data_IF_855839179212
#
_entry.id   IF_855839179212
#
_cell.length_a   1.000
_cell.length_b   1.000
_cell.length_c   1.000
_cell.angle_alpha   90.00
_cell.angle_beta   90.00
_cell.angle_gamma   90.00
#
_symmetry.space_group_name_H-M   'P 1'
#
loop_
_entity.id
_entity.type
_entity.pdbx_description
1 polymer ?
#
# COMPACT_ATOMS: atom_id res chain seq x y z
N UNK A 1 1.11 15.33 9.15
CA UNK A 1 -0.38 15.91 10.18
C UNK A 1 -0.93 14.06 11.04
N UNK A 2 -1.02 13.40 10.15
CA UNK A 2 -1.57 12.08 10.65
C UNK A 2 -1.30 11.81 12.44
N UNK A 3 0.09 12.59 13.02
CA UNK A 3 0.29 12.21 14.40
C UNK A 3 -0.66 13.78 15.12
N UNK A 4 -1.54 14.16 14.73
CA UNK A 4 -2.28 15.09 15.32
C UNK A 4 -3.33 14.21 16.44
N UNK A 5 -3.47 14.80 17.59
CA UNK A 5 -4.41 14.72 18.36
C UNK A 5 -5.84 14.24 18.40
N UNK A 6 -6.36 15.18 16.98
CA UNK A 6 -7.50 15.42 16.24
C UNK A 6 -7.81 14.14 15.81
N UNK A 7 -6.89 13.35 15.11
CA UNK A 7 -7.05 11.76 14.17
C UNK A 7 -6.91 10.65 15.16
N UNK A 8 -7.18 10.95 16.77
CA UNK A 8 -6.90 9.68 17.55
C UNK A 8 -8.05 8.77 17.55
N UNK A 9 -8.03 7.46 17.38
CA UNK A 9 -8.84 6.27 16.78
C UNK A 9 -9.43 6.88 15.85
N UNK A 10 -9.49 7.15 14.52
CA UNK A 10 -10.10 7.42 13.59
C UNK A 10 -9.23 7.41 12.28
N UNK A 11 -8.08 7.09 12.46
CA UNK A 11 -6.80 5.96 11.61
C UNK A 11 -7.26 4.70 11.28
N UNK A 12 -7.29 3.75 10.36
CA UNK A 12 -7.18 2.11 9.85
C UNK A 12 -5.61 2.12 9.04
N UNK A 13 -5.34 1.38 9.44
CA UNK A 13 -3.89 0.83 8.81
C UNK A 13 -4.29 -0.82 8.90
N UNK A 14 -2.93 -1.54 7.42
CA UNK A 14 -3.38 -2.90 7.71
C UNK A 14 -2.12 -3.48 8.45
N UNK A 15 -2.19 -4.54 8.98
CA UNK A 15 -1.45 -5.04 10.17
C UNK A 15 0.32 -5.10 9.35
N UNK A 16 1.09 -4.92 10.13
CA UNK A 16 2.42 -4.62 9.69
C UNK A 16 3.13 -6.51 9.50
N UNK A 17 2.61 -7.33 9.98
CA UNK A 17 2.91 -8.65 9.75
C UNK A 17 1.96 -9.61 8.75
N UNK A 18 1.16 -9.15 8.56
CA UNK A 18 0.33 -9.82 7.47
C UNK A 18 0.47 -8.92 5.92
N UNK A 19 0.39 -8.01 5.98
CA UNK A 19 -0.21 -7.00 4.79
C UNK A 19 1.37 -6.81 4.26
N UNK A 20 1.69 -6.65 2.69
CA UNK A 20 2.46 -5.91 2.05
C UNK A 20 2.33 -4.59 2.12
N UNK A 21 1.12 -3.74 2.04
CA UNK A 21 1.14 -2.44 1.90
C UNK A 21 1.36 -1.77 3.46
N UNK A 22 1.43 -2.56 4.22
CA UNK A 22 1.96 -2.27 5.61
C UNK A 22 3.50 -2.28 5.55
N UNK A 23 4.05 -2.98 5.09
CA UNK A 23 5.57 -2.72 5.19
C UNK A 23 5.88 -2.22 4.06
N UNK A 24 5.31 -1.58 3.47
CA UNK A 24 5.71 -0.30 2.59
C UNK A 24 5.18 0.77 3.11
N UNK A 25 4.48 1.15 4.04
CA UNK A 25 4.53 1.81 4.75
C UNK A 25 5.93 2.11 6.20
N UNK A 26 6.31 0.80 6.50
CA UNK A 26 7.57 0.89 7.06
C UNK A 26 8.69 1.26 6.70
N UNK A 27 9.04 0.55 5.47
CA UNK A 27 10.00 1.51 4.44
C UNK A 27 9.82 2.48 4.17
N UNK A 28 8.83 2.68 3.48
CA UNK A 28 8.52 4.47 3.80
C UNK A 28 8.88 5.30 4.86
N UNK A 29 8.59 5.22 5.65
CA UNK A 29 8.65 6.12 6.89
C UNK A 29 10.51 5.94 7.31
N UNK A 30 10.70 5.01 7.28
CA UNK A 30 12.32 4.54 7.85
C UNK A 30 13.28 5.47 6.60
N UNK A 31 13.06 5.36 5.20
CA UNK A 31 13.74 5.79 3.97
C UNK A 31 13.58 7.08 4.14
N UNK A 32 12.11 8.04 4.78
CA UNK A 32 12.05 9.40 4.71
C UNK A 32 12.84 10.09 5.69
N UNK A 33 12.38 9.32 6.79
CA UNK A 33 12.60 10.17 8.00
C UNK A 33 13.84 9.43 8.65
N UNK A 34 14.93 8.32 8.23
CA UNK A 34 15.42 7.67 8.70
C UNK A 34 15.26 6.61 9.48
N UNK A 35 16.39 5.82 9.96
CA UNK A 35 16.05 4.90 10.66
C UNK A 35 14.80 5.16 11.84
N UNK A 36 15.71 5.55 12.84
CA UNK A 36 15.17 5.61 14.51
C UNK A 36 14.32 6.40 14.23
N UNK A 37 13.83 7.54 13.72
CA UNK A 37 12.81 8.37 13.55
C UNK A 37 11.79 7.71 12.80
N UNK A 38 11.74 7.02 11.58
CA UNK A 38 10.68 6.34 10.57
C UNK A 38 10.40 5.59 11.83
N UNK A 39 10.78 4.71 13.19
CA UNK A 39 10.33 3.91 13.91
C UNK A 39 9.39 4.61 14.85
N UNK A 40 9.85 5.80 15.06
CA UNK A 40 9.17 6.46 15.98
C UNK A 40 7.78 7.32 15.93
N UNK A 41 7.96 7.54 14.82
CA UNK A 41 6.86 7.91 13.82
C UNK A 41 5.82 7.17 13.34
N UNK A 42 6.11 5.68 13.85
CA UNK A 42 5.08 4.50 13.70
C UNK A 42 4.86 4.51 14.97
N UNK A 43 5.42 4.22 15.89
CA UNK A 43 4.80 4.23 17.45
C UNK A 43 4.07 5.67 17.42
N UNK A 44 4.26 6.37 17.42
CA UNK A 44 3.96 7.60 17.39
C UNK A 44 2.19 7.98 16.65
N UNK A 45 1.96 7.35 15.13
CA UNK A 45 1.23 6.95 15.09
C UNK A 45 -0.04 6.13 15.49
N UNK A 46 0.92 4.66 16.38
CA UNK A 46 -0.41 3.95 16.86
C UNK A 46 -1.12 4.38 17.54
N UNK A 47 -1.14 5.45 18.16
CA UNK A 47 -1.78 6.32 19.46
C UNK A 47 -3.08 6.90 18.31
N UNK A 48 -3.42 7.26 17.25
CA UNK A 48 -3.99 7.14 16.01
C UNK A 48 -4.71 6.31 15.56
N UNK A 49 -4.62 5.40 15.77
CA UNK A 49 -5.25 4.16 15.05
C UNK A 49 -5.73 3.27 15.84
N UNK A 50 -6.73 3.51 15.40
CA UNK A 50 -8.28 2.69 15.76
C UNK A 50 -8.28 0.91 15.61
N UNK A 51 -7.93 0.82 14.01
CA UNK A 51 -7.96 -0.70 13.85
C UNK A 51 -6.54 -0.68 12.72
N UNK A 52 -6.19 -1.91 13.11
CA UNK A 52 -5.13 -2.96 12.27
C UNK A 52 -5.89 -4.10 11.15
N UNK A 53 -6.05 -3.61 10.33
CA UNK A 53 -6.87 -5.02 9.53
C UNK A 53 -5.54 -5.78 9.08
N UNK A 54 -6.46 -7.35 8.75
CA UNK A 54 -5.22 -7.95 8.19
C UNK A 54 -4.96 -8.00 6.49
N UNK A 55 -5.90 -7.24 5.57
CA UNK A 55 -5.41 -7.37 4.39
C UNK A 55 -5.05 -5.61 4.31
N UNK A 56 -4.42 -5.48 3.38
CA UNK A 56 -4.01 -4.32 2.46
C UNK A 56 -4.59 -3.49 2.30
N UNK A 57 -6.01 -3.82 1.65
CA UNK A 57 -6.81 -3.23 1.04
C UNK A 57 -8.17 -2.78 1.62
N UNK A 58 -8.48 -3.20 3.19
CA UNK A 58 -9.41 -2.89 4.25
C UNK A 58 -9.25 -1.93 4.44
N UNK A 59 -8.25 -0.51 5.21
CA UNK A 59 -8.25 0.60 5.36
C UNK A 59 -9.11 1.17 4.20
N UNK A 60 -8.67 1.07 2.88
CA UNK A 60 -9.37 2.29 1.83
C UNK A 60 -11.01 1.56 1.88
N UNK A 61 -11.19 0.24 2.12
CA UNK A 61 -12.72 -0.51 1.46
C UNK A 61 -13.44 0.23 3.21
N UNK A 62 -13.28 0.20 3.99
CA UNK A 62 -13.94 0.45 5.16
C UNK A 62 -14.20 1.81 5.53
N UNK A 63 -13.02 3.13 4.46
CA UNK A 63 -13.27 4.34 4.31
C UNK A 63 -14.96 4.18 3.30
N UNK A 64 -14.86 3.57 2.52
CA UNK A 64 -15.90 3.82 1.44
C UNK A 64 -17.54 3.38 1.82
N UNK A 65 -17.37 2.20 3.00
CA UNK A 65 -18.14 2.29 4.06
C UNK A 65 -18.84 3.01 5.40
N UNK A 66 -17.63 4.39 5.74
CA UNK A 66 -17.89 4.98 6.62
C UNK A 66 -17.35 4.54 8.16
N UNK A 67 -17.08 3.45 8.19
CA UNK A 67 -16.74 2.36 9.25
C UNK A 67 -14.68 2.99 9.79
N UNK A 68 -14.24 3.56 8.44
CA UNK A 68 -12.85 4.27 8.85
C UNK A 68 -13.18 5.38 8.52
N UNK A 69 -12.78 6.66 9.30
CA UNK A 69 -12.46 8.07 8.90
C UNK A 69 -11.16 8.23 7.63
N UNK A 70 -10.20 7.35 7.98
CA UNK A 70 -8.95 7.86 7.44
C UNK A 70 -8.02 6.36 7.04
N UNK A 71 -8.15 6.16 5.82
CA UNK A 71 -7.63 4.58 5.90
C UNK A 71 -6.60 5.19 5.06
N UNK A 72 -4.93 4.34 5.70
CA UNK A 72 -4.12 4.60 4.99
C UNK A 72 -3.61 3.04 4.17
N UNK A 73 -3.58 3.17 2.55
CA UNK A 73 -3.60 2.17 1.86
C UNK A 73 -3.11 2.93 0.45
N UNK A 74 -3.05 1.74 -0.80
CA UNK A 74 -3.13 2.67 -1.83
C UNK A 74 -3.88 3.49 -2.52
N UNK A 75 -3.28 4.24 -3.10
CA UNK A 75 -4.16 5.48 -3.96
C UNK A 75 -4.89 4.33 -4.70
N UNK A 76 -4.94 3.84 -5.83
CA UNK A 76 -5.51 2.99 -6.29
C UNK A 76 -6.60 2.12 -6.01
N UNK A 77 -6.42 1.68 -4.65
CA UNK A 77 -8.11 1.26 -3.83
C UNK A 77 -8.95 2.21 -3.87
N UNK A 78 -8.55 3.44 -3.36
CA UNK A 78 -9.24 4.60 -2.81
C UNK A 78 -10.14 4.82 -4.50
N UNK A 79 -9.56 4.86 -5.62
CA UNK A 79 -9.73 4.92 -6.62
C UNK A 79 -11.46 4.07 -6.77
N UNK A 80 -11.08 2.88 -6.80
CA UNK A 80 -11.93 1.74 -7.03
C UNK A 80 -13.36 2.22 -6.07
N UNK A 81 -12.64 2.47 -4.60
CA UNK A 81 -14.28 2.89 -3.87
C UNK A 81 -14.90 4.21 -4.34
N UNK A 82 -13.98 5.52 -5.24
CA UNK A 82 -15.27 6.22 -5.53
C UNK A 82 -16.44 6.02 -6.88
N UNK A 83 -15.13 5.32 -8.13
CA UNK A 83 -15.43 4.78 -9.10
C UNK A 83 -16.55 3.50 -9.18
N UNK A 84 -15.83 2.83 -8.56
CA UNK A 84 -16.63 1.60 -9.07
C UNK A 84 -17.68 1.59 -7.87
N UNK A 85 -17.62 1.49 -6.72
CA UNK A 85 -18.33 1.38 -5.46
C UNK A 85 -19.54 2.71 -5.60
N UNK A 86 -19.14 4.23 -6.18
CA UNK A 86 -20.07 5.16 -5.75
C UNK A 86 -20.48 5.56 -4.86
N UNK A 87 -19.32 5.73 -3.73
CA UNK A 87 -18.56 6.62 -2.78
C UNK A 87 -18.37 8.15 -3.04
N UNK A 88 -19.30 8.81 -3.20
CA UNK A 88 -19.19 10.24 -3.03
C UNK A 88 -18.26 10.89 -1.89
N UNK A 89 -18.41 10.42 -0.52
CA UNK A 89 -18.05 10.81 0.59
C UNK A 89 -16.60 9.83 0.45
N UNK A 90 -15.81 9.81 -0.46
CA UNK A 90 -14.29 9.76 0.14
C UNK A 90 -13.46 10.58 -1.07
N UNK A 91 -12.71 10.74 0.00
CA UNK A 91 -11.49 11.96 -1.31
C UNK A 91 -10.29 11.26 -0.86
N UNK A 92 -9.27 10.84 -2.03
CA UNK A 92 -7.53 10.97 -1.80
C UNK A 92 -6.98 11.83 -1.59
N UNK A 93 -5.79 11.34 -0.73
CA UNK A 93 -5.45 12.60 0.00
C UNK A 93 -3.38 12.31 -0.58
N UNK A 94 -3.25 13.04 -1.24
CA UNK A 94 -1.67 12.31 -2.02
C UNK A 94 -0.84 13.28 -0.99
N UNK A 95 -0.25 13.13 -0.39
CA UNK A 95 1.16 13.32 0.76
C UNK A 95 1.93 14.56 -0.40
N UNK A 96 1.98 15.94 0.16
CA UNK A 96 3.05 17.20 -0.91
C UNK A 96 3.80 16.54 -0.88
N UNK A 97 4.73 15.73 0.33
CA UNK A 97 5.88 15.28 0.47
C UNK A 97 6.33 13.96 -0.50
N UNK A 98 5.26 13.98 -1.69
CA UNK A 98 5.69 12.58 -2.21
C UNK A 98 5.37 11.51 -1.43
N UNK A 99 5.31 10.34 -2.16
CA UNK A 99 4.71 8.65 -1.62
C UNK A 99 5.65 7.71 -2.20
N UNK A 100 5.83 6.51 -1.53
CA UNK A 100 6.21 5.73 -1.94
C UNK A 100 5.64 4.78 -2.89
N UNK A 101 6.21 3.72 -3.69
CA UNK A 101 5.55 3.00 -4.44
C UNK A 101 5.88 1.58 -4.43
N UNK A 102 5.49 0.53 -5.32
CA UNK A 102 5.62 -1.00 -5.17
C UNK A 102 5.36 -1.25 -6.75
N UNK A 103 6.56 -2.38 -7.30
CA UNK A 103 6.20 -2.79 -8.79
C UNK A 103 5.34 -4.36 -8.73
N UNK A 104 4.49 -4.78 -8.88
CA UNK A 104 4.04 -6.67 -8.69
C UNK A 104 4.92 -7.16 -9.71
N UNK A 105 5.40 -8.25 -9.44
CA UNK A 105 5.68 -8.62 -10.04
C UNK A 105 5.55 -10.10 -10.30
N UNK A 106 5.82 -10.86 -11.24
CA UNK A 106 5.74 -12.65 -11.23
C UNK A 106 6.59 -13.00 -11.36
N UNK A 107 6.07 -14.64 -11.11
CA UNK A 107 7.60 -15.62 -11.05
C UNK A 107 7.55 -17.33 -11.57
N UNK A 108 7.85 -17.69 -11.85
CA UNK A 108 8.05 -19.12 -12.42
C UNK A 108 8.52 -19.69 -11.09
N UNK A 109 8.16 -20.59 -10.31
CA UNK A 109 8.76 -21.55 -9.25
C UNK A 109 9.33 -22.63 -9.89
N UNK A 110 10.80 -22.57 -9.04
CA UNK A 110 11.51 -23.69 -9.38
C UNK A 110 11.23 -25.21 -9.24
N UNK A 111 10.91 -26.05 -10.38
CA UNK A 111 10.27 -27.35 -10.35
C UNK A 111 8.88 -27.36 -10.46
N UNK A 112 8.33 -26.01 -11.38
CA UNK A 112 6.89 -26.22 -11.64
C UNK A 112 6.84 -26.80 -12.52
N UNK A 113 5.72 -27.89 -12.59
CA UNK A 113 5.18 -29.09 -13.39
C UNK A 113 5.09 -28.64 -14.78
N UNK A 114 4.69 -27.15 -14.94
CA UNK A 114 4.10 -27.15 -16.46
C UNK A 114 4.85 -25.89 -16.94
N UNK A 115 6.06 -25.80 -16.89
CA UNK A 115 7.44 -24.61 -17.39
C UNK A 115 7.11 -23.98 -18.14
N UNK A 116 6.50 -24.34 -19.33
CA UNK A 116 6.58 -23.57 -20.91
C UNK A 116 4.81 -23.33 -20.52
N UNK A 117 3.96 -23.77 -20.04
CA UNK A 117 2.83 -23.19 -19.91
C UNK A 117 2.98 -21.17 -18.72
N UNK A 118 3.50 -22.14 -18.03
CA UNK A 118 4.11 -21.17 -17.13
C UNK A 118 4.56 -19.60 -17.91
N UNK A 119 5.53 -19.78 -19.00
CA UNK A 119 6.33 -18.80 -19.73
C UNK A 119 4.83 -18.09 -20.39
N UNK A 120 3.85 -18.81 -21.25
CA UNK A 120 3.21 -18.57 -22.35
C UNK A 120 2.16 -17.61 -21.41
N UNK A 121 1.96 -18.31 -20.33
CA UNK A 121 0.97 -17.14 -19.11
C UNK A 121 2.25 -16.28 -18.82
N UNK A 122 3.26 -15.67 -18.36
CA UNK A 122 3.75 -14.75 -18.37
C UNK A 122 3.60 -13.89 -19.52
N UNK A 123 4.28 -14.26 -20.52
CA UNK A 123 4.08 -13.55 -21.94
C UNK A 123 2.65 -12.74 -22.25
N UNK A 124 1.85 -13.48 -21.83
CA UNK A 124 0.24 -12.86 -22.08
C UNK A 124 -0.02 -11.92 -20.97
N UNK A 125 0.82 -12.29 -19.72
CA UNK A 125 -0.44 -11.39 -18.58
C UNK A 125 0.83 -10.24 -17.98
N UNK A 126 2.33 -10.27 -19.37
CA UNK A 126 2.80 -8.85 -19.40
C UNK A 126 2.43 -8.00 -20.55
N UNK A 127 1.45 -8.55 -21.75
CA UNK A 127 1.57 -8.00 -22.75
C UNK A 127 0.26 -6.68 -22.43
N UNK A 128 0.60 -5.69 -23.58
CA UNK A 128 -0.50 -4.73 -23.40
C UNK A 128 -1.81 -5.27 -23.82
N UNK A 129 -2.27 -5.92 -24.29
CA UNK A 129 -3.74 -6.61 -24.19
C UNK A 129 -4.17 -6.95 -22.80
N UNK A 130 -3.37 -7.69 -22.46
CA UNK A 130 -3.26 -8.20 -20.71
C UNK A 130 -3.29 -7.08 -19.74
N UNK A 131 -2.67 -6.43 -19.85
CA UNK A 131 -2.55 -5.37 -18.68
C UNK A 131 -3.44 -4.42 -18.70
N UNK A 132 -4.09 -3.91 -19.92
CA UNK A 132 -4.98 -3.01 -20.70
C UNK A 132 -6.15 -3.25 -20.23
N UNK A 133 -6.22 -4.70 -19.99
CA UNK A 133 -8.24 -4.95 -19.01
C UNK A 133 -7.66 -4.75 -17.72
N UNK A 134 -6.73 -4.58 -16.74
CA UNK A 134 -6.90 -4.30 -15.47
C UNK A 134 -7.73 -3.35 -15.23
N UNK A 135 -7.64 -1.79 -15.84
CA UNK A 135 -8.77 -0.77 -15.41
C UNK A 135 -10.00 -1.18 -15.74
N UNK A 136 -10.30 -1.38 -16.78
CA UNK A 136 -11.74 -2.33 -17.51
C UNK A 136 -12.08 -3.08 -16.29
N UNK A 137 -11.17 -3.48 -15.58
CA UNK A 137 -11.97 -5.03 -13.74
C UNK A 137 -11.47 -3.99 -12.58
N UNK A 138 -11.78 -2.63 -12.99
CA UNK A 138 -11.36 -2.01 -11.37
C UNK A 138 -9.96 -1.96 -10.58
N UNK A 139 -9.19 -1.83 -11.47
CA UNK A 139 -7.61 -2.16 -11.46
C UNK A 139 -6.99 -0.67 -11.97
N UNK A 140 -6.95 0.24 -10.98
CA UNK A 140 -6.31 1.73 -11.44
C UNK A 140 -4.73 1.82 -10.87
N UNK A 141 -4.10 1.11 -10.94
CA UNK A 141 -3.02 1.02 -10.71
C UNK A 141 -2.08 1.33 -12.37
N UNK A 142 -0.76 2.10 -12.08
CA UNK A 142 -0.07 2.86 -12.94
C UNK A 142 0.62 1.56 -13.96
N UNK A 143 0.47 1.53 -15.06
CA UNK A 143 1.09 -0.15 -15.91
C UNK A 143 2.69 0.33 -16.20
N UNK A 144 3.83 -0.38 -15.92
CA UNK A 144 4.79 -0.19 -15.84
C UNK A 144 5.35 -0.79 -17.67
N UNK A 145 4.63 -1.61 -18.15
CA UNK A 145 4.54 -2.07 -19.80
C UNK A 145 4.78 -1.25 -20.82
N UNK A 146 5.77 -1.39 -21.38
CA UNK A 146 5.99 -0.61 -22.76
C UNK A 146 5.04 -0.51 -24.04
N UNK A 147 4.21 0.70 -24.20
CA UNK A 147 3.04 1.00 -24.83
C UNK A 147 1.79 0.35 -24.51
N UNK A 148 1.63 0.10 -22.89
CA UNK A 148 0.12 0.08 -21.76
C UNK A 148 -0.60 1.46 -22.15
N UNK A 149 -1.82 0.85 -22.39
CA UNK A 149 -2.46 2.41 -21.69
C UNK A 149 -2.91 2.54 -20.58
N UNK A 150 -2.36 3.75 -20.00
CA UNK A 150 -2.63 4.13 -18.52
C UNK A 150 -3.81 4.22 -18.17
N UNK A 151 -4.29 4.42 -16.89
CA UNK A 151 -5.76 4.66 -16.39
C UNK A 151 -6.06 5.89 -16.76
N UNK A 152 -7.01 6.46 -17.29
CA UNK A 152 -7.67 7.56 -17.49
C UNK A 152 -7.65 7.78 -15.71
N UNK A 153 -8.34 7.46 -14.99
CA UNK A 153 -8.95 7.60 -13.83
C UNK A 153 -7.91 7.90 -12.69
N UNK A 154 -6.79 7.09 -12.76
CA UNK A 154 -5.17 7.66 -12.15
C UNK A 154 -5.22 9.19 -12.03
N UNK A 155 -5.45 9.65 -13.70
CA UNK A 155 -5.00 11.31 -13.71
C UNK A 155 -5.91 12.27 -13.22
N UNK A 156 -7.34 11.80 -13.68
CA UNK A 156 -8.28 12.35 -13.48
C UNK A 156 -8.42 12.59 -11.88
N UNK A 157 -7.72 11.75 -10.73
CA UNK A 157 -7.68 12.03 -9.71
C UNK A 157 -6.35 12.57 -9.07
N UNK A 158 -5.26 12.88 -10.03
CA UNK A 158 -4.58 13.92 -9.64
C UNK A 158 -3.26 12.47 -9.23
N UNK A 159 -3.39 11.49 -9.43
CA UNK A 159 -2.54 10.74 -9.35
C UNK A 159 -1.19 10.57 -10.61
N UNK A 160 0.36 10.88 -10.01
CA UNK A 160 1.61 11.19 -11.09
C UNK A 160 2.31 10.50 -11.03
N UNK A 161 2.69 9.32 -11.83
CA UNK A 161 3.81 8.34 -11.20
C UNK A 161 5.33 8.70 -11.25
N UNK A 162 5.09 10.15 -11.26
CA UNK A 162 6.61 10.81 -11.46
C UNK A 162 7.10 11.69 -9.88
N UNK A 163 5.44 11.77 -9.34
CA UNK A 163 5.44 12.41 -8.10
C UNK A 163 5.72 11.51 -6.76
N UNK A 164 6.41 10.45 -6.87
CA UNK A 164 7.13 9.65 -5.62
C UNK A 164 8.51 9.92 -5.26
N UNK A 165 8.44 9.51 -4.05
CA UNK A 165 10.00 9.85 -3.33
C UNK A 165 11.21 8.61 -4.23
N UNK A 166 12.43 9.36 -3.85
CA UNK A 166 13.50 8.08 -3.94
C UNK A 166 13.38 6.55 -3.28
N UNK A 167 12.95 5.96 -3.58
CA UNK A 167 12.89 4.82 -2.99
C UNK A 167 13.62 3.81 -3.43
N UNK A 168 14.49 3.19 -2.51
CA UNK A 168 15.67 2.06 -2.48
C UNK A 168 15.18 0.99 -2.44
N UNK A 169 14.79 -0.07 -3.66
CA UNK A 169 14.30 -1.21 -3.01
C UNK A 169 15.39 -2.10 -3.23
N UNK A 170 16.66 -1.84 -2.78
CA UNK A 170 17.64 -2.70 -2.47
C UNK A 170 17.73 -2.58 -0.71
N UNK A 171 17.46 -1.91 -0.30
CA UNK A 171 17.49 -1.52 1.33
C UNK A 171 16.20 -2.24 1.50
N UNK A 172 14.73 -2.13 1.08
CA UNK A 172 13.21 -2.16 1.32
C UNK A 172 13.47 -4.00 1.48
N UNK A 173 14.16 -4.44 0.37
CA UNK A 173 14.27 -6.04 0.07
C UNK A 173 14.96 -7.22 1.14
N UNK A 174 16.04 -6.29 1.71
CA UNK A 174 17.21 -6.65 2.21
C UNK A 174 16.86 -7.11 3.58
N UNK A 175 16.21 -5.55 4.40
CA UNK A 175 16.34 -4.69 5.54
C UNK A 175 14.61 -5.65 6.02
N UNK A 176 13.68 -5.55 5.42
CA UNK A 176 12.12 -5.79 5.80
C UNK A 176 11.44 -6.31 6.87
N UNK A 177 13.09 -7.75 7.05
CA UNK A 177 11.90 -8.38 8.07
C UNK A 177 12.62 -7.84 9.58
N UNK A 178 14.09 -7.32 9.38
CA UNK A 178 14.14 -6.80 10.43
C UNK A 178 13.72 -5.49 10.96
N UNK A 179 12.67 -4.48 9.96
CA UNK A 179 12.11 -3.47 10.18
C UNK A 179 10.59 -4.01 10.68
N UNK A 180 10.41 -4.61 10.42
CA UNK A 180 8.86 -5.00 11.27
C UNK A 180 9.26 -5.90 12.17
N UNK A 181 10.57 -6.61 12.67
CA UNK A 181 10.57 -7.03 14.47
C UNK A 181 10.77 -5.58 14.97
N UNK A 182 11.84 -4.98 14.60
CA UNK A 182 12.00 -3.64 15.19
C UNK A 182 10.60 -2.81 15.69
N UNK A 183 9.97 -2.61 14.29
CA UNK A 183 8.65 -1.32 14.73
C UNK A 183 8.07 -2.40 15.83
N UNK A 184 7.55 -4.04 15.64
CA UNK A 184 6.65 -4.83 16.32
C UNK A 184 7.09 -4.61 17.77
N UNK A 185 8.44 -5.02 17.67
CA UNK A 185 9.38 -4.82 19.40
C UNK A 185 8.76 -3.07 20.00
N UNK A 186 9.05 -2.09 19.22
CA UNK A 186 9.01 -0.52 19.60
C UNK A 186 7.40 -0.50 20.00
N UNK A 187 6.59 -0.97 19.35
CA UNK A 187 5.18 -0.68 19.27
C UNK A 187 4.81 -1.63 20.98
N UNK A 188 5.26 -3.14 21.21
CA UNK A 188 5.35 -3.40 22.40
C UNK A 188 5.78 -2.92 23.80
N UNK A 189 6.31 -2.39 23.30
CA UNK A 189 7.39 -1.41 24.39
C UNK A 189 6.67 -0.28 25.01
N UNK A 190 5.84 0.06 23.98
CA UNK A 190 4.88 1.11 23.91
C UNK A 190 3.48 1.23 24.80
N UNK A 191 3.66 0.19 24.82
CA UNK A 191 1.98 -0.70 25.01
C UNK A 191 1.28 -0.32 24.32
N UNK A 192 1.18 -0.42 23.05
CA UNK A 192 0.43 -0.66 22.11
C UNK A 192 -0.46 -1.80 21.59
N UNK A 193 -1.65 -1.37 20.73
CA UNK A 193 -2.44 -2.79 20.57
C UNK A 193 -1.67 -3.42 19.18
N UNK A 194 -1.16 -4.18 18.97
CA UNK A 194 -0.28 -4.30 17.85
C UNK A 194 -1.27 -5.10 17.19
N UNK A 195 -2.87 -5.49 17.52
CA UNK A 195 -3.72 -6.43 16.92
C UNK A 195 -2.93 -7.56 16.66
N UNK A 196 -2.29 -8.25 17.58
CA UNK A 196 -1.88 -9.53 17.20
C UNK A 196 -2.79 -10.62 17.82
N UNK A 197 -4.27 -10.27 19.19
CA UNK A 197 -4.67 -10.81 19.64
C UNK A 197 -6.26 -10.93 19.08
N UNK A 198 -6.44 -11.35 17.79
CA UNK A 198 -7.58 -12.02 17.09
C UNK A 198 -7.24 -13.06 15.85
#
# INVERSE_FOLDING_TARGET
>A
DLLKPEYKDLIWLSNYNTAGTAKLVINTMIQKYGHDEGIKYLVDLDKNIEVYTKSGSGPSKNVGTGECVIGIGFLHDGITQIIDNGYDNVQLVIPSSGTSFEIGATAIFKGAKHPNAAKLWIEYALSPDCVNLAAQNGSYQFLVIDNATQPEAAAEFGLDPENVMDYDFDDATKNIKTYVEEVMNALAASGANTGDEN
#
